data_IF_141976069493
#
_entry.id   IF_141976069493
#
_cell.length_a   1.000
_cell.length_b   1.000
_cell.length_c   1.000
_cell.angle_alpha   90.00
_cell.angle_beta   90.00
_cell.angle_gamma   90.00
#
_symmetry.space_group_name_H-M   'P 1'
#
loop_
_entity.id
_entity.type
_entity.pdbx_description
1 polymer ?
#
# COMPACT_ATOMS: atom_id res chain seq x y z
N UNK A 1 -13.85 0.95 -10.39
CA UNK A 1 -13.02 1.24 -10.04
C UNK A 1 -13.28 2.11 -9.01
N UNK A 2 -11.96 2.37 -8.05
CA UNK A 2 -11.86 2.61 -6.60
C UNK A 2 -10.42 3.54 -6.69
N UNK A 3 -11.01 5.12 -6.33
CA UNK A 3 -9.72 6.04 -5.94
C UNK A 3 -10.17 6.80 -4.52
N UNK A 4 -8.48 6.53 -4.30
CA UNK A 4 -8.41 6.95 -3.03
C UNK A 4 -7.04 8.40 -3.26
N UNK A 5 -7.95 9.34 -2.94
CA UNK A 5 -6.65 10.66 -2.62
C UNK A 5 -6.14 10.99 -1.31
N UNK A 6 -4.92 10.95 -1.00
CA UNK A 6 -3.87 10.96 0.04
C UNK A 6 -2.40 12.07 0.01
N UNK A 7 -2.08 11.77 0.93
CA UNK A 7 -0.78 12.37 0.81
C UNK A 7 0.41 11.37 0.76
N UNK A 8 2.00 12.58 0.16
CA UNK A 8 2.89 11.36 -0.21
C UNK A 8 3.20 10.42 1.12
N UNK A 9 3.12 10.77 2.19
CA UNK A 9 3.13 9.56 3.45
C UNK A 9 2.16 8.32 3.02
N UNK A 10 1.12 8.80 2.70
CA UNK A 10 -0.15 8.36 1.85
C UNK A 10 0.69 6.68 1.15
N UNK A 11 1.42 6.95 0.17
CA UNK A 11 1.80 6.20 -1.44
C UNK A 11 3.36 5.40 -0.41
N UNK A 12 3.93 6.56 0.08
CA UNK A 12 5.18 5.63 0.87
C UNK A 12 4.84 4.47 1.46
N UNK A 13 3.81 5.08 2.29
CA UNK A 13 3.24 4.06 3.40
C UNK A 13 2.93 2.42 2.99
N UNK A 14 1.68 2.98 1.66
CA UNK A 14 1.44 1.40 1.13
C UNK A 14 2.39 1.22 0.24
N UNK A 15 3.66 1.69 -0.39
CA UNK A 15 4.69 0.51 -0.65
C UNK A 15 5.50 0.39 -0.34
N UNK A 16 5.58 0.81 1.13
CA UNK A 16 6.78 0.25 2.20
C UNK A 16 5.86 -0.90 2.49
N UNK A 17 4.64 -1.03 3.04
CA UNK A 17 3.80 -2.18 3.43
C UNK A 17 4.10 -3.19 2.44
N UNK A 18 4.07 -3.14 1.23
CA UNK A 18 4.09 -3.86 0.50
C UNK A 18 5.35 -3.95 -0.24
N UNK A 19 6.52 -3.59 0.63
CA UNK A 19 7.55 -4.02 0.71
C UNK A 19 8.79 -3.55 -0.96
N UNK A 20 8.19 -3.04 -1.62
CA UNK A 20 8.38 -2.05 -3.05
C UNK A 20 8.72 -0.69 -2.73
N UNK A 21 8.86 -0.02 -1.82
CA UNK A 21 9.22 0.92 -2.20
C UNK A 21 10.44 1.57 -2.11
N UNK A 22 11.16 2.45 -2.98
CA UNK A 22 12.41 2.87 -3.16
C UNK A 22 12.68 3.76 -2.22
N UNK A 23 13.36 4.09 -1.82
CA UNK A 23 14.08 5.55 -0.80
C UNK A 23 13.86 6.77 -2.33
N UNK A 24 12.92 7.53 -1.87
CA UNK A 24 13.09 8.64 -2.81
C UNK A 24 11.98 9.71 -2.14
N UNK A 25 11.92 11.10 -2.75
CA UNK A 25 11.10 12.24 -2.16
C UNK A 25 9.56 11.85 -2.98
N UNK A 26 8.61 11.96 -2.48
CA UNK A 26 7.31 11.46 -3.39
C UNK A 26 7.11 13.03 -4.32
N UNK A 27 6.25 12.91 -5.67
CA UNK A 27 6.60 13.87 -6.27
C UNK A 27 5.21 14.09 -6.73
N UNK A 28 4.87 15.38 -6.96
CA UNK A 28 3.73 15.60 -6.69
C UNK A 28 2.92 15.04 -7.66
N UNK A 29 1.65 14.24 -7.76
CA UNK A 29 0.52 13.80 -8.25
C UNK A 29 1.42 12.25 -8.23
N UNK A 30 2.00 12.00 -7.87
CA UNK A 30 2.20 10.55 -7.48
C UNK A 30 1.59 9.60 -7.74
N UNK A 31 1.14 8.45 -7.99
CA UNK A 31 0.49 7.54 -8.20
C UNK A 31 0.79 6.03 -8.22
N UNK A 32 -0.10 4.83 -6.89
CA UNK A 32 -0.07 3.57 -6.95
C UNK A 32 -1.11 3.37 -7.47
N UNK A 33 -1.27 2.54 -8.86
CA UNK A 33 -2.28 1.47 -9.03
C UNK A 33 -2.12 0.44 -9.07
N UNK A 34 -3.36 -0.22 -8.44
CA UNK A 34 -3.45 -1.92 -8.07
C UNK A 34 -4.75 -2.30 -8.75
N UNK A 35 -4.12 -3.44 -9.76
CA UNK A 35 -4.84 -3.99 -10.62
C UNK A 35 -5.09 -5.41 -10.26
N UNK A 36 -6.37 -6.03 -10.51
CA UNK A 36 -7.28 -6.71 -10.17
C UNK A 36 -7.07 -7.64 -11.71
N UNK A 37 -6.58 -8.51 -12.17
CA UNK A 37 -6.62 -9.19 -13.31
C UNK A 37 -7.33 -10.46 -13.09
N UNK A 38 -8.24 -11.56 -14.01
CA UNK A 38 -8.93 -12.82 -14.29
C UNK A 38 -7.37 -13.55 -14.81
N UNK A 39 -7.45 -14.69 -14.67
CA UNK A 39 -5.92 -15.64 -15.24
C UNK A 39 -7.03 -16.63 -16.37
N UNK A 40 -5.95 -17.18 -17.44
CA UNK A 40 -6.96 -18.06 -18.04
C UNK A 40 -7.31 -19.18 -17.49
N UNK A 41 -6.96 -19.85 -16.30
CA UNK A 41 -7.11 -21.04 -15.73
C UNK A 41 -8.18 -20.74 -14.63
N UNK A 42 -8.90 -19.48 -14.85
CA UNK A 42 -10.12 -18.46 -13.96
C UNK A 42 -9.64 -18.48 -12.60
N UNK A 43 -8.44 -18.28 -12.04
CA UNK A 43 -8.23 -17.49 -11.35
C UNK A 43 -7.67 -15.82 -11.03
N UNK A 44 -7.34 -15.22 -9.99
CA UNK A 44 -7.00 -13.54 -9.73
C UNK A 44 -5.58 -13.44 -9.84
N UNK A 45 -4.83 -12.38 -10.34
CA UNK A 45 -3.45 -11.74 -9.98
C UNK A 45 -3.36 -10.60 -9.90
N UNK A 46 -2.60 -9.83 -8.72
CA UNK A 46 -2.74 -8.37 -8.50
C UNK A 46 -1.75 -8.00 -9.52
N UNK A 47 -1.55 -6.44 -10.30
CA UNK A 47 -0.35 -6.22 -10.72
C UNK A 47 -0.23 -4.88 -9.87
N UNK A 48 0.89 -4.20 -9.37
CA UNK A 48 1.47 -2.69 -8.63
C UNK A 48 1.99 -1.97 -9.75
N UNK A 49 1.62 -0.63 -10.02
CA UNK A 49 2.18 0.18 -10.54
C UNK A 49 2.73 1.47 -10.31
N UNK A 50 3.64 1.92 -10.18
CA UNK A 50 3.95 3.69 -9.79
C UNK A 50 4.15 4.53 -11.07
N UNK A 51 3.43 5.31 -10.87
CA UNK A 51 3.56 6.75 -11.65
C UNK A 51 4.04 7.73 -10.66
N UNK A 52 5.70 8.18 -11.27
CA UNK A 52 6.60 8.59 -9.88
C UNK A 52 6.96 9.82 -11.02
N UNK A 53 6.21 10.07 -12.85
CA UNK A 53 6.43 11.15 -13.48
C UNK A 53 5.60 10.92 -14.58
N UNK A 54 5.41 11.56 -15.62
CA UNK A 54 4.89 12.27 -16.25
C UNK A 54 5.07 11.87 -17.98
N UNK A 55 6.38 11.73 -17.96
CA UNK A 55 7.34 11.44 -18.83
C UNK A 55 7.26 10.45 -19.26
N UNK A 56 6.81 8.80 -18.55
CA UNK A 56 6.48 7.41 -19.00
C UNK A 56 5.77 7.17 -18.78
N UNK A 57 5.38 5.79 -18.87
CA UNK A 57 4.12 5.45 -18.51
C UNK A 57 4.34 5.01 -16.95
N UNK A 58 3.44 4.59 -16.27
CA UNK A 58 3.56 3.68 -14.97
C UNK A 58 4.60 2.53 -15.04
N UNK A 59 5.18 2.28 -14.16
CA UNK A 59 5.69 0.99 -13.95
C UNK A 59 5.88 0.26 -13.38
N UNK A 60 6.10 -1.04 -13.58
CA UNK A 60 5.19 -2.29 -12.73
C UNK A 60 6.61 -2.44 -11.56
N UNK A 61 5.66 -2.83 -10.62
CA UNK A 61 6.54 -2.82 -9.07
C UNK A 61 6.06 -4.45 -9.04
N UNK A 62 7.47 -5.21 -8.62
CA UNK A 62 7.18 -6.64 -8.36
C UNK A 62 7.17 -6.68 -6.63
N UNK A 63 6.12 -6.88 -6.35
CA UNK A 63 6.19 -7.28 -4.34
C UNK A 63 7.26 -8.95 -3.95
N UNK A 64 8.13 -8.70 -3.45
CA UNK A 64 9.09 -9.64 -2.86
C UNK A 64 8.59 -11.01 -2.50
N UNK A 65 8.99 -12.15 -3.51
CA UNK A 65 8.29 -13.41 -3.65
C UNK A 65 7.01 -13.65 -4.54
N UNK A 66 6.85 -12.84 -4.98
CA UNK A 66 5.82 -12.78 -6.12
C UNK A 66 6.84 -12.54 -7.57
N UNK A 67 5.35 -12.72 -8.74
CA UNK A 67 6.42 -12.63 -10.09
C UNK A 67 5.36 -11.12 -10.48
N UNK A 68 5.56 -10.59 -11.15
CA UNK A 68 4.99 -9.13 -11.76
C UNK A 68 3.53 -9.45 -12.01
N UNK A 69 2.96 -10.70 -11.79
CA UNK A 69 1.49 -10.69 -11.67
C UNK A 69 1.44 -12.07 -10.62
N UNK A 70 1.29 -10.88 -9.11
CA UNK A 70 1.18 -11.88 -8.10
C UNK A 70 0.13 -13.02 -8.16
N UNK A 71 0.13 -14.39 -8.04
CA UNK A 71 -1.23 -14.82 -7.77
C UNK A 71 -2.11 -14.24 -6.77
N UNK A 72 -3.07 -14.20 -6.60
CA UNK A 72 -4.28 -13.75 -5.43
C UNK A 72 -4.02 -13.88 -3.66
N UNK A 73 -4.20 -15.59 -3.74
CA UNK A 73 -3.76 -15.89 -2.53
C UNK A 73 -2.28 -15.76 -2.38
N UNK A 74 -1.57 -15.67 -2.67
CA UNK A 74 -0.37 -15.38 -2.59
C UNK A 74 -0.01 -14.11 -1.89
N UNK A 75 -0.08 -12.70 -2.84
CA UNK A 75 -0.52 -11.79 -2.42
C UNK A 75 -0.90 -11.81 -1.09
N UNK A 76 -2.78 -11.83 -0.41
CA UNK A 76 -3.17 -12.24 0.79
C UNK A 76 -2.03 -12.64 1.67
N UNK A 77 -1.35 -13.67 1.21
CA UNK A 77 -0.33 -14.14 2.72
C UNK A 77 0.40 -13.96 2.65
N UNK A 78 1.07 -12.66 1.85
CA UNK A 78 2.08 -11.85 1.57
C UNK A 78 1.90 -10.53 2.43
N UNK A 79 0.64 -10.00 2.48
CA UNK A 79 -0.04 -8.82 3.02
C UNK A 79 -0.56 -9.42 4.28
N UNK A 80 -0.55 -10.41 4.62
CA UNK A 80 -1.33 -10.54 5.73
C UNK A 80 -0.44 -10.39 7.53
N UNK A 81 0.72 -10.11 6.99
CA UNK A 81 2.14 -9.66 8.11
C UNK A 81 1.50 -8.13 8.50
N UNK A 82 1.34 -7.34 7.41
CA UNK A 82 1.08 -5.63 7.77
C UNK A 82 -0.11 -5.36 8.16
N UNK A 83 -1.24 -6.17 7.47
CA UNK A 83 -2.50 -5.70 7.54
C UNK A 83 -3.19 -6.36 8.97
N UNK A 84 -3.56 -5.05 9.92
CA UNK A 84 -4.08 -5.24 11.17
C UNK A 84 -6.07 -5.54 11.13
N UNK A 85 -5.82 -6.70 11.92
CA UNK A 85 -7.37 -7.00 12.16
C UNK A 85 -7.93 -6.22 13.02
N UNK A 86 -7.31 -5.52 14.21
CA UNK A 86 -7.66 -4.94 14.83
C UNK A 86 -6.87 -3.68 15.15
N UNK A 87 -7.44 -2.15 14.78
CA UNK A 87 -6.50 -0.91 15.27
C UNK A 87 -6.55 -0.60 16.36
N UNK A 88 -7.80 -0.79 16.93
CA UNK A 88 -7.63 0.02 18.44
C UNK A 88 -7.12 -0.88 19.36
N UNK A 89 -6.82 -1.96 19.20
CA UNK A 89 -5.86 -2.99 20.06
C UNK A 89 -5.14 -2.54 19.51
N UNK A 90 -4.27 -2.18 18.42
CA UNK A 90 -2.72 -2.84 18.00
C UNK A 90 -2.44 -1.36 18.26
N UNK A 91 -3.09 -0.06 18.42
CA UNK A 91 -2.95 1.19 19.03
C UNK A 91 -2.74 1.67 20.34
N UNK A 92 -3.01 0.62 21.17
CA UNK A 92 -3.60 0.87 22.85
C UNK A 92 -2.05 0.99 23.26
N UNK A 93 -2.19 2.29 24.27
CA UNK A 93 -0.93 2.79 24.89
C UNK A 93 -1.12 1.98 26.23
N UNK A 94 0.68 1.33 26.24
CA UNK A 94 0.81 0.35 27.12
C UNK A 94 0.96 1.53 28.56
N UNK A 95 0.86 2.70 28.72
CA UNK A 95 1.08 3.80 29.48
C UNK A 95 -0.66 4.00 30.40
N UNK A 96 -1.14 3.58 31.37
CA UNK A 96 -2.21 4.09 32.04
C UNK A 96 -2.47 5.27 32.28
N UNK A 97 -1.58 6.21 32.45
CA UNK A 97 -1.70 7.64 32.27
C UNK A 97 -1.50 8.19 31.31
N UNK A 98 -1.71 7.68 29.82
CA UNK A 98 -1.62 8.69 28.93
C UNK A 98 -2.73 9.08 28.41
N UNK A 99 -2.76 10.25 28.40
CA UNK A 99 -3.87 11.47 27.74
C UNK A 99 -3.60 11.10 26.19
N UNK A 100 -4.62 11.41 25.18
CA UNK A 100 -4.83 11.78 24.12
C UNK A 100 -4.64 13.11 24.13
N UNK A 101 -3.53 13.32 23.61
CA UNK A 101 -3.69 14.76 22.91
C UNK A 101 -4.54 15.34 22.75
N UNK A 102 -5.44 16.57 22.64
CA UNK A 102 -7.02 17.14 22.64
C UNK A 102 -6.38 18.21 21.27
N UNK A 103 -6.74 17.64 20.07
CA UNK A 103 -6.97 18.44 18.59
C UNK A 103 -6.38 20.17 19.35
N UNK A 104 -5.57 20.67 18.54
CA UNK A 104 -5.53 22.24 18.46
C UNK A 104 -6.82 22.50 18.12
N UNK A 105 -7.26 23.58 18.61
CA UNK A 105 -8.78 24.45 17.66
C UNK A 105 -8.13 25.35 16.90
N UNK A 106 -8.97 25.55 14.95
CA UNK A 106 -8.86 25.34 14.06
C UNK A 106 -8.39 26.73 13.91
#
# INVERSE_FOLDING_TARGET
>A
MYMYSGHDSTISNILLALGVWEPQLPVYNIMVLIELHRTLDSGYGVKVFLRNTTAVAPHPLTIPGCEQLCPYDTFLQLTSQVVLKDLDTACKVDDPDFVVPTAAPP
#
